data_IF_939313541432
#
_entry.id   IF_939313541432
#
_cell.length_a   1.000
_cell.length_b   1.000
_cell.length_c   1.000
_cell.angle_alpha   90.00
_cell.angle_beta   90.00
_cell.angle_gamma   90.00
#
_symmetry.space_group_name_H-M   'P 1'
#
loop_
_entity.id
_entity.type
_entity.pdbx_description
1 polymer ?
#
# COMPACT_ATOMS: atom_id res chain seq x y z
N UNK A 1 0.71 -17.94 -17.34
CA UNK A 1 -0.56 -18.77 -16.53
C UNK A 1 -1.73 -19.33 -17.07
N UNK A 2 -2.66 -18.18 -17.44
CA UNK A 2 -3.84 -18.66 -17.71
C UNK A 2 -3.53 -19.89 -19.57
N UNK A 3 -2.45 -19.78 -19.77
CA UNK A 3 -1.83 -20.62 -21.29
C UNK A 3 -1.92 -22.09 -20.65
N UNK A 4 -1.67 -22.48 -19.10
CA UNK A 4 -1.39 -23.81 -18.58
C UNK A 4 -2.09 -24.46 -17.79
N UNK A 5 -2.99 -23.18 -17.68
CA UNK A 5 -4.20 -24.01 -16.87
C UNK A 5 -5.63 -23.82 -17.12
N UNK A 6 -6.41 -24.83 -17.18
CA UNK A 6 -8.18 -24.39 -17.49
C UNK A 6 -8.59 -24.27 -16.04
N UNK A 7 -9.84 -23.13 -16.76
CA UNK A 7 -10.57 -22.40 -15.93
C UNK A 7 -9.71 -21.80 -14.33
N UNK A 8 -8.87 -21.14 -15.06
CA UNK A 8 -8.33 -19.74 -14.66
C UNK A 8 -8.95 -18.68 -15.11
N UNK A 9 -9.62 -17.69 -13.71
CA UNK A 9 -9.93 -16.35 -13.76
C UNK A 9 -8.97 -15.56 -13.12
N UNK A 10 -8.41 -14.78 -13.92
CA UNK A 10 -7.18 -13.59 -13.57
C UNK A 10 -8.14 -12.36 -13.12
N UNK A 11 -8.32 -12.31 -11.74
CA UNK A 11 -8.63 -10.82 -11.56
C UNK A 11 -7.33 -10.01 -10.94
N UNK A 12 -7.39 -8.70 -12.00
CA UNK A 12 -6.58 -8.22 -12.14
C UNK A 12 -6.57 -6.70 -10.95
N UNK A 13 -5.59 -6.14 -10.20
CA UNK A 13 -5.55 -5.03 -9.95
C UNK A 13 -5.95 -3.85 -9.67
N UNK A 14 -6.66 -3.49 -11.28
CA UNK A 14 -6.96 -2.41 -11.37
C UNK A 14 -8.39 -2.18 -10.67
N UNK A 15 -9.44 -3.17 -10.48
CA UNK A 15 -10.70 -2.84 -9.19
C UNK A 15 -10.55 -2.88 -8.45
N UNK A 16 -9.27 -3.61 -7.60
CA UNK A 16 -9.36 -2.67 -6.48
C UNK A 16 -8.96 -1.49 -6.08
N UNK A 17 -7.86 -0.82 -7.21
CA UNK A 17 -7.12 0.27 -7.02
C UNK A 17 -8.47 1.23 -7.15
N UNK A 18 -9.20 1.30 -7.94
CA UNK A 18 -10.47 1.83 -8.74
C UNK A 18 -11.47 2.02 -7.07
N UNK A 19 -11.32 0.65 -6.47
CA UNK A 19 -12.57 0.83 -5.12
C UNK A 19 -12.11 2.22 -4.26
N UNK A 20 -10.36 1.71 -4.51
CA UNK A 20 -9.44 2.37 -3.44
C UNK A 20 -9.73 3.83 -3.51
N UNK A 21 -9.53 4.46 -4.81
CA UNK A 21 -9.36 6.16 -5.24
C UNK A 21 -10.74 5.97 -4.82
N UNK A 22 -12.02 5.64 -5.53
CA UNK A 22 -13.27 5.78 -5.33
C UNK A 22 -13.87 6.22 -3.15
N UNK A 23 -12.54 5.09 -2.15
CA UNK A 23 -13.16 5.40 -1.28
C UNK A 23 -12.46 7.01 -0.57
N UNK A 24 -10.89 7.05 -1.01
CA UNK A 24 -10.29 8.48 -0.93
C UNK A 24 -11.17 9.29 -1.46
N UNK A 25 -11.65 9.49 -2.49
CA UNK A 25 -12.51 10.40 -3.19
C UNK A 25 -13.58 10.91 -2.35
N UNK A 26 -14.61 10.09 -2.02
CA UNK A 26 -15.80 10.16 -1.05
C UNK A 26 -14.84 11.00 0.47
N UNK A 27 -14.25 10.26 1.24
CA UNK A 27 -13.88 10.79 2.42
C UNK A 27 -13.49 12.48 1.87
N UNK A 28 -12.07 12.62 0.82
CA UNK A 28 -11.74 14.25 0.36
C UNK A 28 -13.01 15.03 0.17
N UNK A 29 -13.94 14.77 -0.42
CA UNK A 29 -15.63 15.09 -0.97
C UNK A 29 -16.02 15.74 0.61
N UNK A 30 -15.95 14.58 1.42
CA UNK A 30 -16.88 15.36 2.04
C UNK A 30 -15.84 16.07 2.89
N UNK A 31 -14.81 16.19 3.15
CA UNK A 31 -14.14 17.46 3.57
C UNK A 31 -13.92 18.36 3.45
N UNK A 32 -14.16 18.72 1.67
CA UNK A 32 -13.85 20.01 0.55
C UNK A 32 -14.95 21.11 -0.29
N UNK A 33 -15.84 19.67 -0.29
CA UNK A 33 -17.25 20.81 -0.59
C UNK A 33 -17.23 20.97 -2.38
N UNK A 34 -16.09 20.13 -3.29
CA UNK A 34 -15.47 20.65 -4.54
C UNK A 34 -15.28 19.47 -5.45
N UNK A 35 -16.15 19.20 -6.30
CA UNK A 35 -16.39 18.26 -8.07
C UNK A 35 -15.01 18.18 -8.09
N UNK A 36 -13.67 18.49 -8.22
CA UNK A 36 -12.72 18.24 -8.23
C UNK A 36 -11.71 17.06 -8.27
N UNK A 37 -11.63 16.11 -9.11
CA UNK A 37 -10.57 14.95 -8.83
C UNK A 37 -9.69 15.41 -7.77
N UNK A 38 -9.20 14.60 -7.23
CA UNK A 38 -7.87 14.67 -6.38
C UNK A 38 -6.25 15.19 -6.99
N UNK A 39 -6.64 16.15 -7.99
CA UNK A 39 -5.42 16.88 -8.47
C UNK A 39 -4.12 16.73 -7.67
N UNK A 40 -4.30 16.46 -6.17
CA UNK A 40 -3.10 16.48 -4.81
C UNK A 40 -2.75 15.34 -4.96
N UNK A 41 -3.22 14.46 -5.05
CA UNK A 41 -2.96 12.89 -5.31
C UNK A 41 -1.25 12.45 -6.11
N UNK A 42 -0.59 11.58 -5.80
CA UNK A 42 0.77 11.05 -6.57
C UNK A 42 0.48 9.14 -6.03
N UNK A 43 0.50 8.68 -7.59
CA UNK A 43 0.33 7.11 -7.23
C UNK A 43 1.78 6.73 -7.29
N UNK A 44 2.43 5.61 -6.10
CA UNK A 44 3.51 5.47 -5.92
C UNK A 44 4.01 3.92 -6.07
N UNK A 45 5.00 3.49 -6.30
CA UNK A 45 5.40 2.13 -6.27
C UNK A 45 6.27 2.65 -5.59
N UNK A 46 6.41 1.06 -4.57
CA UNK A 46 7.77 0.79 -3.34
C UNK A 46 9.04 0.41 -3.70
N UNK A 47 8.91 0.50 -4.92
CA UNK A 47 9.84 -0.03 -5.58
C UNK A 47 10.35 0.34 -6.88
N UNK A 48 11.62 0.46 -7.84
CA UNK A 48 11.64 0.39 -9.25
C UNK A 48 10.96 -0.69 -9.86
N UNK A 49 10.89 -2.00 -9.52
CA UNK A 49 10.66 -2.78 -9.64
C UNK A 49 9.64 -2.72 -10.20
N UNK A 50 8.75 -2.27 -9.22
CA UNK A 50 7.08 -2.24 -9.16
C UNK A 50 6.61 -0.86 -9.84
N UNK A 51 7.55 -0.26 -11.17
CA UNK A 51 7.56 0.81 -11.09
C UNK A 51 6.51 0.80 -12.79
N UNK A 52 7.33 -0.53 -13.68
CA UNK A 52 6.52 -0.64 -14.68
C UNK A 52 4.91 -1.30 -14.02
N UNK A 53 4.52 -2.05 -13.61
CA UNK A 53 3.47 -2.35 -13.05
C UNK A 53 2.07 -1.27 -12.65
N UNK A 54 3.12 -0.39 -11.56
CA UNK A 54 2.46 0.97 -11.90
C UNK A 54 1.93 1.34 -12.66
N UNK A 55 2.54 2.18 -14.01
CA UNK A 55 2.50 2.14 -15.05
C UNK A 55 1.40 1.86 -16.09
N UNK A 56 1.22 0.51 -16.25
CA UNK A 56 -0.18 -0.54 -16.65
C UNK A 56 -1.44 -0.44 -16.22
N UNK A 57 -0.93 -0.60 -14.92
CA UNK A 57 -2.19 -0.20 -13.93
C UNK A 57 -2.90 1.68 -14.33
N UNK A 58 -1.86 2.70 -14.27
CA UNK A 58 -2.82 3.72 -14.73
C UNK A 58 -2.85 3.50 -15.74
N UNK A 59 -2.31 3.24 -17.23
CA UNK A 59 -3.09 3.09 -18.07
C UNK A 59 -4.61 2.52 -18.32
N UNK A 60 -4.99 1.06 -17.18
CA UNK A 60 -5.77 0.46 -17.37
C UNK A 60 -7.03 1.36 -16.51
N UNK A 61 -6.79 2.33 -15.25
CA UNK A 61 -7.64 3.19 -14.61
C UNK A 61 -7.40 4.23 -15.45
N UNK A 62 -6.99 4.44 -16.29
CA UNK A 62 -7.05 6.10 -16.70
C UNK A 62 -6.46 6.87 -15.90
N UNK A 63 -5.27 6.90 -15.43
CA UNK A 63 -5.07 7.92 -14.18
C UNK A 63 -4.01 8.76 -14.87
N UNK A 64 -4.89 10.32 -14.65
CA UNK A 64 -4.14 11.14 -15.06
C UNK A 64 -3.54 12.16 -14.05
N UNK A 65 -3.14 11.96 -13.04
CA UNK A 65 -2.45 12.41 -11.73
C UNK A 65 -1.15 12.09 -11.76
N UNK A 66 0.29 13.03 -11.33
CA UNK A 66 1.49 11.96 -10.86
C UNK A 66 1.36 10.84 -10.76
N UNK A 67 2.84 10.26 -11.51
CA UNK A 67 3.10 8.95 -10.59
C UNK A 67 5.35 9.22 -10.28
N UNK A 68 5.16 9.04 -9.05
CA UNK A 68 6.36 8.37 -8.57
C UNK A 68 6.95 6.53 -8.43
N UNK A 69 8.18 6.94 -8.15
CA UNK A 69 8.60 5.72 -7.69
C UNK A 69 9.75 5.72 -6.45
N UNK A 70 9.93 4.90 -5.39
CA UNK A 70 11.18 4.22 -4.94
C UNK A 70 12.05 3.57 -5.26
N UNK A 71 13.21 3.49 -5.33
CA UNK A 71 14.25 2.91 -5.34
C UNK A 71 15.05 1.68 -4.35
N UNK A 72 14.64 0.90 -4.26
CA UNK A 72 16.07 0.30 -3.16
C UNK A 72 17.34 0.23 -3.41
N UNK A 73 18.27 0.66 -2.53
CA UNK A 73 19.86 0.03 -2.94
C UNK A 73 20.24 -1.31 -1.93
N UNK A 74 20.84 -1.99 -2.08
CA UNK A 74 21.16 -3.24 -0.81
C UNK A 74 22.85 -3.25 -1.03
N UNK A 75 23.79 -2.66 0.04
CA UNK A 75 25.04 -2.54 -0.09
C UNK A 75 25.20 -3.86 0.97
N UNK A 76 26.44 -4.88 0.38
CA UNK A 76 26.83 -5.74 1.63
C UNK A 76 28.31 -4.97 1.77
N UNK A 77 28.49 -5.17 2.76
CA UNK A 77 29.85 -4.48 3.28
C UNK A 77 29.69 -5.19 5.02
N UNK A 78 31.04 -5.66 5.02
CA UNK A 78 31.32 -6.28 6.30
C UNK A 78 30.95 -7.30 6.80
N UNK A 79 30.07 -8.20 6.26
CA UNK A 79 29.04 -9.28 6.23
C UNK A 79 27.36 -9.01 6.64
N UNK A 80 27.56 -7.41 6.72
CA UNK A 80 26.26 -6.85 6.68
C UNK A 80 25.46 -6.47 5.47
N UNK A 81 24.15 -6.83 5.56
CA UNK A 81 23.17 -6.11 4.12
C UNK A 81 22.65 -5.08 4.71
N UNK A 82 23.10 -3.50 4.27
CA UNK A 82 22.29 -2.42 4.63
C UNK A 82 21.30 -2.09 3.24
N UNK A 83 20.46 -1.86 3.61
CA UNK A 83 18.78 -1.40 2.79
C UNK A 83 18.93 -0.01 2.85
N UNK A 84 18.94 0.73 1.51
CA UNK A 84 19.07 1.89 1.56
C UNK A 84 17.89 2.19 0.67
N UNK A 85 16.92 2.96 0.86
CA UNK A 85 16.00 3.37 0.31
C UNK A 85 16.13 4.97 -0.64
N UNK A 86 15.85 5.45 -2.24
CA UNK A 86 16.01 6.60 -2.14
C UNK A 86 14.43 6.76 -2.79
N UNK A 87 14.16 7.79 -2.98
CA UNK A 87 13.50 8.98 -3.98
C UNK A 87 13.58 9.82 -4.08
N UNK A 88 13.63 10.11 -5.53
CA UNK A 88 13.67 11.03 -6.88
C UNK A 88 13.11 12.12 -6.49
N UNK A 89 12.41 12.69 -5.72
CA UNK A 89 11.49 14.03 -5.14
C UNK A 89 11.94 13.99 -3.88
N UNK A 90 12.38 15.12 -3.43
CA UNK A 90 12.94 15.94 -2.62
C UNK A 90 11.72 16.83 -2.02
N UNK A 91 10.88 16.72 -2.58
CA UNK A 91 9.49 17.67 -1.86
C UNK A 91 8.11 17.24 -2.54
N UNK A 92 7.55 16.58 -1.96
CA UNK A 92 6.10 16.64 -2.55
C UNK A 92 5.05 17.65 -2.07
N UNK A 93 5.33 18.95 -1.39
CA UNK A 93 4.70 20.27 -1.50
C UNK A 93 3.27 19.82 -1.06
N UNK A 94 3.24 19.45 0.19
CA UNK A 94 2.02 18.94 1.09
C UNK A 94 1.15 17.68 -0.38
N UNK A 95 1.84 17.41 -1.15
CA UNK A 95 0.55 16.12 -2.17
C UNK A 95 0.59 14.80 -1.52
N UNK A 96 -0.52 14.48 -1.19
CA UNK A 96 -0.62 13.15 -0.55
C UNK A 96 -0.54 11.84 -1.42
N UNK A 97 0.29 10.54 -0.95
CA UNK A 97 0.74 9.65 -1.44
C UNK A 97 -0.18 8.41 -1.37
N UNK A 98 -0.70 7.99 -2.29
CA UNK A 98 -1.12 6.29 -2.42
C UNK A 98 0.13 5.35 -2.86
N UNK A 99 0.88 4.79 -2.35
CA UNK A 99 1.80 3.54 -2.40
C UNK A 99 0.68 2.22 -3.04
N UNK A 100 1.50 2.00 -4.10
CA UNK A 100 0.54 1.02 -4.56
C UNK A 100 1.47 -0.33 -4.59
N UNK A 101 1.26 -1.66 -3.92
CA UNK A 101 2.36 -2.65 -4.20
C UNK A 101 1.33 -3.83 -4.42
N UNK A 102 1.87 -5.17 -4.77
CA UNK A 102 0.81 -6.22 -4.72
C UNK A 102 0.95 -7.03 -3.25
N UNK A 103 1.96 -7.14 -2.26
CA UNK A 103 2.21 -7.73 -1.05
C UNK A 103 3.12 -6.53 -0.01
N UNK A 104 2.41 -7.20 1.52
CA UNK A 104 2.78 -6.53 2.38
C UNK A 104 2.86 -8.12 3.57
N UNK A 105 4.49 -8.24 3.39
CA UNK A 105 4.27 -9.50 4.46
C UNK A 105 4.71 -9.13 6.69
N UNK A 106 5.75 -7.97 6.41
CA UNK A 106 6.55 -7.47 7.41
C UNK A 106 6.19 -6.24 7.25
N UNK A 107 6.32 -5.57 6.74
CA UNK A 107 5.42 -4.23 6.18
C UNK A 107 6.88 -3.21 6.73
N UNK A 108 8.64 -3.92 6.79
CA UNK A 108 9.36 -3.25 7.01
C UNK A 108 9.96 -1.65 5.38
N UNK A 109 10.06 -2.12 4.25
CA UNK A 109 10.01 -1.76 3.43
C UNK A 109 8.68 -0.21 3.20
N UNK A 110 7.62 -0.93 3.53
CA UNK A 110 6.61 0.73 4.13
C UNK A 110 6.74 1.76 5.12
N UNK A 111 7.51 1.12 5.79
CA UNK A 111 7.55 1.62 7.13
C UNK A 111 8.79 2.79 7.03
N UNK A 112 9.70 1.97 6.47
CA UNK A 112 10.77 2.88 6.04
C UNK A 112 10.28 4.11 4.74
N UNK A 113 9.98 4.11 3.93
CA UNK A 113 9.32 4.66 3.22
C UNK A 113 8.63 5.59 3.49
N UNK A 114 7.43 5.22 4.48
CA UNK A 114 6.91 6.41 5.15
C UNK A 114 7.77 7.62 5.65
N UNK A 115 8.46 6.90 6.40
CA UNK A 115 9.45 7.87 7.30
C UNK A 115 10.15 9.01 6.50
N UNK A 116 10.73 8.49 5.03
CA UNK A 116 11.08 9.24 4.47
C UNK A 116 10.47 10.14 3.44
N UNK A 117 8.81 9.72 3.13
CA UNK A 117 8.58 10.15 2.52
C UNK A 117 7.43 11.65 3.48
N UNK A 118 7.63 11.12 4.68
CA UNK A 118 7.14 12.75 5.45
C UNK A 118 8.24 13.65 5.56
N UNK A 119 9.64 13.03 6.01
CA UNK A 119 10.53 14.07 5.18
C UNK A 119 10.95 15.18 4.25
N UNK A 120 10.19 14.09 3.30
CA UNK A 120 9.85 14.85 1.96
C UNK A 120 9.07 15.74 1.82
N UNK A 121 7.95 16.04 2.90
CA UNK A 121 6.88 17.30 3.10
C UNK A 121 5.71 16.54 2.36
N UNK A 122 5.21 15.12 2.13
CA UNK A 122 4.31 14.99 1.77
C UNK A 122 2.91 15.38 2.36
N UNK A 123 1.66 15.16 1.86
CA UNK A 123 0.55 14.96 2.52
C UNK A 123 0.07 13.86 3.38
N UNK A 124 -1.38 13.40 3.12
CA UNK A 124 -1.24 11.96 4.36
C UNK A 124 -0.94 11.00 2.80
N UNK A 125 -0.68 10.21 3.50
CA UNK A 125 0.31 8.63 3.30
C UNK A 125 -0.91 7.73 3.55
N UNK A 126 -0.72 6.81 1.69
CA UNK A 126 -2.02 5.79 1.73
C UNK A 126 -1.25 5.05 1.38
N UNK A 127 -1.73 4.17 1.98
CA UNK A 127 -1.11 2.43 1.43
C UNK A 127 -2.30 1.52 0.92
N UNK A 128 -2.02 0.72 -0.30
CA UNK A 128 -2.87 -0.21 -1.19
C UNK A 128 -1.83 -1.29 -1.49
N UNK A 129 -2.46 -2.39 -1.16
CA UNK A 129 -1.87 -3.34 -0.81
C UNK A 129 -2.44 -4.67 -1.66
N UNK A 130 -2.38 -5.72 -2.14
CA UNK A 130 -3.12 -7.07 -2.66
C UNK A 130 -3.35 -7.94 -1.86
N UNK A 131 -2.29 -8.31 -1.04
CA UNK A 131 -2.00 -9.08 -0.24
C UNK A 131 -1.85 -8.66 1.19
N UNK A 132 -2.13 -8.07 2.09
CA UNK A 132 -1.75 -8.11 3.95
C UNK A 132 -1.91 -9.27 4.37
N UNK A 133 -0.43 -9.81 5.09
CA UNK A 133 -0.27 -10.72 5.89
C UNK A 133 -0.62 -10.39 7.69
N UNK A 134 -1.01 -11.31 8.25
CA UNK A 134 -1.34 -10.83 10.10
C UNK A 134 0.34 -10.27 10.35
N UNK A 135 1.08 -11.42 10.26
CA UNK A 135 2.62 -10.10 10.72
C UNK A 135 2.75 -8.98 11.12
N UNK A 136 2.04 -8.19 9.92
CA UNK A 136 2.53 -6.54 9.92
C UNK A 136 1.53 -6.03 11.13
N UNK A 137 0.56 -7.02 11.46
CA UNK A 137 -0.48 -6.11 12.69
C UNK A 137 0.07 -6.77 13.93
N UNK A 138 1.00 -7.02 14.53
CA UNK A 138 2.08 -7.06 15.65
C UNK A 138 1.91 -6.13 16.43
N UNK A 139 2.93 -5.71 17.22
CA UNK A 139 3.20 -4.57 18.17
C UNK A 139 3.58 -3.10 17.64
N UNK A 140 4.45 -3.28 16.25
CA UNK A 140 4.76 -1.88 15.81
C UNK A 140 3.66 -2.33 14.33
N UNK A 141 2.69 -2.07 13.91
CA UNK A 141 1.90 -2.73 12.75
C UNK A 141 2.39 -1.30 11.74
N UNK A 142 2.43 -1.83 10.44
CA UNK A 142 2.30 -1.23 9.53
C UNK A 142 1.36 -0.15 9.34
N UNK A 143 0.19 0.00 9.69
CA UNK A 143 -0.88 1.08 9.47
C UNK A 143 -0.59 1.95 10.60
N UNK A 144 0.92 1.77 11.44
CA UNK A 144 0.76 2.93 12.40
C UNK A 144 1.53 4.69 11.52
N UNK A 145 1.93 3.66 10.50
CA UNK A 145 2.72 4.69 9.73
C UNK A 145 2.04 5.37 8.88
N UNK A 146 1.09 5.25 8.58
CA UNK A 146 -0.24 5.49 7.18
C UNK A 146 -1.55 6.27 7.39
N UNK A 147 -1.72 6.73 7.35
CA UNK A 147 -2.93 7.73 7.70
C UNK A 147 -4.23 6.43 7.32
N UNK A 148 -3.88 6.05 6.17
CA UNK A 148 -5.30 4.47 5.88
C UNK A 148 -4.39 3.57 5.03
N UNK A 149 -4.70 2.61 5.38
CA UNK A 149 -4.28 1.30 4.73
C UNK A 149 -5.26 0.35 4.00
N UNK A 150 -5.10 0.27 2.95
CA UNK A 150 -5.96 -0.64 2.32
C UNK A 150 -5.91 -1.77 1.57
N UNK A 151 -6.05 -3.02 2.15
CA UNK A 151 -5.85 -4.67 1.26
C UNK A 151 -7.36 -4.90 0.64
N UNK A 152 -7.17 -5.92 0.05
CA UNK A 152 -7.84 -7.31 -0.58
C UNK A 152 -8.37 -8.46 0.77
N UNK A 153 -9.39 -8.85 0.42
CA UNK A 153 -9.96 -9.99 1.29
C UNK A 153 -9.46 -11.29 1.17
N UNK A 154 -8.30 -11.16 0.28
CA UNK A 154 -7.69 -12.64 -0.27
C UNK A 154 -7.34 -13.47 1.08
N UNK A 155 -6.35 -12.53 1.94
CA UNK A 155 -6.44 -13.49 3.51
C UNK A 155 -6.83 -13.20 4.40
N UNK A 156 -7.83 -12.22 4.51
CA UNK A 156 -9.14 -12.32 5.42
C UNK A 156 -10.13 -11.54 5.31
N UNK A 157 -11.08 -11.88 5.98
CA UNK A 157 -12.74 -11.53 5.93
C UNK A 157 -12.53 -10.74 7.06
N UNK A 158 -13.76 -9.49 6.99
CA UNK A 158 -13.58 -8.88 8.03
C UNK A 158 -13.85 -8.86 9.50
N UNK A 159 -13.65 -10.14 10.05
CA UNK A 159 -14.07 -10.28 11.35
C UNK A 159 -13.12 -10.86 12.20
N UNK A 160 -11.82 -11.34 12.07
CA UNK A 160 -10.90 -11.59 12.83
C UNK A 160 -9.82 -12.07 12.74
N UNK A 161 -9.01 -10.90 13.23
CA UNK A 161 -7.44 -11.09 13.23
C UNK A 161 -7.35 -11.71 14.25
N UNK A 162 -6.54 -13.26 14.20
CA UNK A 162 -5.72 -14.15 14.91
C UNK A 162 -4.13 -13.62 15.22
N UNK A 163 -3.84 -13.00 16.15
CA UNK A 163 -2.25 -13.21 16.37
C UNK A 163 -1.97 -14.29 16.34
N UNK A 164 -0.64 -15.08 16.16
CA UNK A 164 -0.20 -16.10 16.94
C UNK A 164 0.96 -15.71 17.48
N UNK A 165 1.68 -15.86 18.59
CA UNK A 165 2.65 -15.97 19.42
C UNK A 165 2.79 -17.16 18.87
N UNK A 166 4.78 -16.81 18.54
CA UNK A 166 5.68 -17.77 18.21
C UNK A 166 5.60 -19.32 19.89
N UNK A 167 5.62 -19.04 20.45
CA UNK A 167 6.01 -19.42 22.00
C UNK A 167 4.41 -20.33 22.51
N UNK A 168 3.44 -19.53 22.10
CA UNK A 168 2.37 -20.13 22.77
C UNK A 168 0.92 -19.98 22.34
N UNK A 169 0.99 -20.43 21.00
CA UNK A 169 -0.58 -20.91 20.32
C UNK A 169 -1.09 -19.27 19.89
N UNK A 170 -2.37 -19.30 19.71
CA UNK A 170 -3.65 -18.09 19.74
C UNK A 170 -3.67 -17.49 20.74
N UNK A 171 -3.12 -16.30 19.95
CA UNK A 171 -3.29 -15.22 21.64
C UNK A 171 -4.24 -13.81 20.59
N UNK A 172 -5.22 -13.72 21.37
CA UNK A 172 -6.06 -12.76 21.06
C UNK A 172 -6.71 -12.20 20.36
N UNK A 173 -7.71 -11.99 19.71
CA UNK A 173 -8.67 -11.36 18.55
C UNK A 173 -8.26 -10.02 18.90
N UNK A 174 -7.00 -9.64 17.86
CA UNK A 174 -6.84 -8.25 17.79
C UNK A 174 -7.70 -7.83 16.97
N UNK A 175 -8.56 -6.06 17.59
CA UNK A 175 -9.55 -5.78 17.08
C UNK A 175 -9.01 -5.21 15.58
N UNK A 176 -9.51 -4.99 14.32
CA UNK A 176 -9.39 -4.51 13.31
C UNK A 176 -8.39 -3.34 13.58
N UNK A 177 -7.21 -2.65 12.87
CA UNK A 177 -6.43 -1.46 13.13
C UNK A 177 -7.95 0.07 12.61
N UNK A 178 -8.32 0.92 13.01
CA UNK A 178 -9.23 1.75 12.60
C UNK A 178 -9.29 1.70 11.14
N UNK A 179 -7.88 2.24 10.89
CA UNK A 179 -6.98 2.80 9.28
C UNK A 179 -7.00 1.81 8.65
N UNK A 180 -7.23 0.81 9.33
CA UNK A 180 -7.21 -0.40 8.08
C UNK A 180 -8.66 -1.09 7.36
N UNK A 181 -8.89 -1.21 6.14
CA UNK A 181 -10.13 -0.88 5.14
C UNK A 181 -9.69 -2.57 4.07
N UNK A 182 -10.72 -3.12 4.17
CA UNK A 182 -10.38 -4.71 3.81
C UNK A 182 -11.77 -4.58 2.78
N UNK A 183 -11.31 -4.55 0.99
CA UNK A 183 -12.00 -4.20 0.08
C UNK A 183 -12.40 -5.36 -0.56
N UNK A 184 -13.74 -6.17 -0.15
CA UNK A 184 -14.09 -7.53 -1.19
C UNK A 184 -13.92 -7.23 -2.34
N UNK A 185 -13.26 -8.40 -2.80
CA UNK A 185 -12.82 -8.45 -4.54
C UNK A 185 -13.62 -9.77 -4.59
N UNK A 186 -13.88 -10.65 -3.61
CA UNK A 186 -14.15 -12.30 -4.23
C UNK A 186 -15.33 -12.28 -3.04
#
# INVERSE_FOLDING_TARGET
VEALMDNVEIIDNSKFIKNVLYSLEVEMSVNKGNDDYPINLVLMSSDAGGFKPLMKLCDKIRWIGETASASKSREYKNGETTLTQLIAHNDFRGKDILIVDDICIYGGTFKGLAKMLRDCNCGKLYLAVSHMTVQNLGEDPVTNYFDKVYCTNSKYDNYTYKTMDRNHGLLDILSQPKNLEIIKLF
#
